data_IF_120705796097
#
_entry.id   IF_120705796097
#
_cell.length_a   1.000
_cell.length_b   1.000
_cell.length_c   1.000
_cell.angle_alpha   90.00
_cell.angle_beta   90.00
_cell.angle_gamma   90.00
#
_symmetry.space_group_name_H-M   'P 1'
#
loop_
_entity.id
_entity.type
_entity.pdbx_description
1 polymer ?
#
# COMPACT_ATOMS: atom_id res chain seq x y z
N UNK A 1 -3.75 8.57 10.63
CA UNK A 1 -4.95 8.13 9.41
C UNK A 1 -5.88 6.65 9.92
N UNK A 2 -6.84 7.41 10.00
CA UNK A 2 -7.80 6.36 10.38
C UNK A 2 -8.32 5.08 9.67
N UNK A 3 -7.72 3.89 9.59
CA UNK A 3 -8.51 3.00 8.21
C UNK A 3 -9.76 2.03 9.03
N UNK A 4 -10.68 2.37 8.39
CA UNK A 4 -11.63 0.96 9.08
C UNK A 4 -12.29 0.34 7.92
N UNK A 5 -12.24 -0.87 8.22
CA UNK A 5 -12.22 -1.63 7.35
C UNK A 5 -14.14 -2.08 8.19
N UNK A 6 -14.81 -1.61 7.03
CA UNK A 6 -16.00 -2.06 7.96
C UNK A 6 -16.87 -2.93 6.19
N UNK A 7 -16.90 -3.80 6.51
CA UNK A 7 -17.77 -5.11 5.13
C UNK A 7 -17.36 -6.92 5.76
N UNK A 8 -18.23 -7.13 5.48
CA UNK A 8 -18.79 -8.79 5.69
C UNK A 8 -17.58 -8.99 5.86
N UNK A 9 -16.53 -9.78 6.98
CA UNK A 9 -15.19 -10.77 6.57
C UNK A 9 -15.61 -12.05 5.34
N UNK A 10 -15.55 -11.87 4.23
CA UNK A 10 -14.83 -13.49 3.96
C UNK A 10 -13.57 -13.14 2.94
N UNK A 11 -12.65 -13.97 3.79
CA UNK A 11 -11.28 -14.14 3.45
C UNK A 11 -10.54 -12.71 2.97
N UNK A 12 -9.17 -12.10 3.70
CA UNK A 12 -7.85 -11.57 3.59
C UNK A 12 -8.17 -10.57 4.13
N UNK A 13 -8.29 -10.32 5.73
CA UNK A 13 -7.81 -8.89 6.32
C UNK A 13 -7.09 -8.32 6.03
N UNK A 14 -5.70 -8.74 5.32
CA UNK A 14 -4.72 -7.91 4.98
C UNK A 14 -4.81 -7.72 3.32
N UNK A 15 -5.34 -8.14 2.84
CA UNK A 15 -5.76 -7.66 1.02
C UNK A 15 -6.59 -6.12 1.23
N UNK A 16 -7.96 -6.08 2.37
CA UNK A 16 -8.57 -5.14 2.32
C UNK A 16 -7.61 -3.40 2.88
N UNK A 17 -7.12 -3.95 3.99
CA UNK A 17 -6.03 -2.85 4.28
C UNK A 17 -4.83 -2.29 3.59
N UNK A 18 -4.74 -3.33 2.88
CA UNK A 18 -3.80 -2.50 1.43
C UNK A 18 -4.78 -2.17 0.09
N UNK A 19 -5.56 -2.42 -0.01
CA UNK A 19 -6.60 -1.74 -0.92
C UNK A 19 -6.47 -0.35 -0.33
N UNK A 20 -7.00 -0.27 0.90
CA UNK A 20 -7.51 0.83 1.04
C UNK A 20 -6.09 2.10 1.39
N UNK A 21 -4.61 1.39 1.87
CA UNK A 21 -3.87 2.50 1.78
C UNK A 21 -3.47 2.69 0.47
N UNK A 22 -3.80 1.56 -0.62
CA UNK A 22 -3.40 2.42 -1.95
C UNK A 22 -4.52 3.08 -2.77
N UNK A 23 -5.66 3.20 -2.25
CA UNK A 23 -6.71 4.30 -2.34
C UNK A 23 -6.36 5.62 -1.81
N UNK A 24 -6.09 5.24 -0.71
CA UNK A 24 -5.63 6.93 0.18
C UNK A 24 -4.40 7.56 -0.72
N UNK A 25 -3.08 6.38 -0.81
CA UNK A 25 -2.06 7.28 -0.83
C UNK A 25 -2.29 7.85 -2.75
N UNK A 26 -2.61 6.82 -3.02
CA UNK A 26 -3.59 7.41 -5.03
C UNK A 26 -4.18 8.73 -4.79
N UNK A 27 -5.06 8.67 -3.82
CA UNK A 27 -5.54 10.47 -3.83
C UNK A 27 -5.22 11.44 -3.11
N UNK A 28 -3.90 10.80 -1.92
CA UNK A 28 -2.90 12.03 -1.81
C UNK A 28 -2.21 12.72 -2.60
N UNK A 29 -1.67 11.77 -3.71
CA UNK A 29 -0.56 12.43 -4.62
C UNK A 29 -1.13 12.89 -6.04
N UNK A 30 -2.99 12.29 -6.14
CA UNK A 30 -3.19 12.63 -6.99
C UNK A 30 -4.98 12.66 -6.67
N UNK A 31 -5.82 14.12 -6.56
CA UNK A 31 -6.77 14.01 -6.03
C UNK A 31 -7.77 14.34 -7.04
N UNK A 32 -7.09 14.32 -8.59
CA UNK A 32 -7.88 14.35 -9.44
C UNK A 32 -8.14 13.10 -10.23
N UNK A 33 -9.44 12.73 -10.69
CA UNK A 33 -10.00 11.25 -11.33
C UNK A 33 -9.42 11.21 -12.55
N UNK A 34 -9.23 12.08 -13.19
CA UNK A 34 -9.29 11.88 -14.71
C UNK A 34 -7.65 11.83 -15.03
N UNK A 35 -6.72 12.04 -14.08
CA UNK A 35 -5.35 11.42 -14.03
C UNK A 35 -5.26 10.09 -13.25
N UNK A 36 -5.91 9.40 -13.02
CA UNK A 36 -5.88 8.01 -11.92
C UNK A 36 -6.13 7.35 -13.52
N UNK A 37 -5.86 5.82 -12.83
CA UNK A 37 -6.34 4.50 -13.83
C UNK A 37 -6.17 4.54 -14.89
N UNK A 38 -4.82 5.22 -16.07
CA UNK A 38 -4.78 5.78 -17.34
C UNK A 38 -4.13 4.39 -17.87
N UNK A 39 -4.38 3.82 -18.89
CA UNK A 39 -4.10 2.60 -19.52
C UNK A 39 -3.19 3.24 -20.41
N UNK A 40 -1.84 2.53 -20.40
CA UNK A 40 -0.35 2.78 -20.92
C UNK A 40 0.28 1.53 -21.43
N UNK A 41 0.61 1.06 -22.54
CA UNK A 41 1.04 0.02 -23.05
C UNK A 41 0.64 -1.50 -22.61
N UNK A 42 -0.66 -1.30 -22.54
CA UNK A 42 -1.43 -3.08 -21.58
C UNK A 42 -1.46 -3.02 -20.49
N UNK A 43 -1.07 -1.71 -19.92
CA UNK A 43 -0.57 -1.47 -18.20
C UNK A 43 -1.87 -0.80 -17.56
N UNK A 44 -2.42 -0.77 -16.59
CA UNK A 44 -2.87 0.40 -15.90
C UNK A 44 -2.36 1.08 -15.12
N UNK A 45 -1.97 2.46 -15.22
CA UNK A 45 -0.75 3.24 -14.50
C UNK A 45 -1.82 3.64 -12.89
N UNK A 46 -1.15 3.93 -11.84
CA UNK A 46 -2.20 4.10 -11.14
C UNK A 46 -2.28 5.86 -10.99
N UNK A 47 -1.75 6.36 -11.50
CA UNK A 47 -1.50 7.97 -11.68
C UNK A 47 -0.61 8.25 -12.76
N UNK A 48 -1.54 9.19 -14.20
CA UNK A 48 -0.38 9.42 -14.85
C UNK A 48 -0.82 10.99 -15.36
N UNK A 49 0.60 11.83 -15.51
CA UNK A 49 0.28 13.15 -15.94
C UNK A 49 1.30 13.69 -16.42
N UNK A 50 1.56 15.08 -16.76
CA UNK A 50 2.37 15.70 -17.12
C UNK A 50 4.56 15.14 -16.96
N UNK A 51 3.83 15.15 -15.70
CA UNK A 51 5.54 14.84 -14.48
C UNK A 51 5.64 13.48 -14.71
N UNK A 52 4.99 12.61 -14.99
CA UNK A 52 5.53 11.11 -15.25
C UNK A 52 4.01 10.63 -14.66
N UNK A 53 4.60 9.14 -14.34
CA UNK A 53 3.93 8.05 -13.87
C UNK A 53 4.17 7.77 -12.66
N UNK A 54 2.81 7.27 -11.29
CA UNK A 54 3.06 7.15 -10.32
C UNK A 54 2.06 5.91 -9.97
N UNK A 55 3.30 5.11 -9.57
CA UNK A 55 2.57 3.90 -9.22
C UNK A 55 2.83 3.36 -7.30
N UNK A 56 1.38 3.33 -6.95
CA UNK A 56 1.14 3.07 -5.93
C UNK A 56 1.95 1.75 -5.03
N UNK A 57 2.94 0.85 -4.90
CA UNK A 57 3.06 -0.46 -4.69
C UNK A 57 2.99 -0.97 -2.70
N UNK A 58 2.42 -1.07 -2.60
CA UNK A 58 2.13 -1.67 -1.50
C UNK A 58 3.28 -2.67 -0.71
N UNK A 59 3.52 -3.48 -1.60
CA UNK A 59 4.19 -4.86 -1.56
C UNK A 59 4.11 -5.75 -2.70
N UNK A 60 4.95 -6.11 -2.70
CA UNK A 60 5.70 -7.15 -3.63
C UNK A 60 6.65 -6.71 -5.21
N UNK A 61 7.33 -5.38 -4.83
CA UNK A 61 7.89 -4.98 -6.78
C UNK A 61 8.14 -6.05 -7.51
N UNK A 62 8.61 -7.34 -7.19
CA UNK A 62 8.73 -8.33 -7.91
C UNK A 62 8.16 -8.11 -9.50
N UNK A 63 6.45 -8.29 -8.45
CA UNK A 63 5.08 -8.17 -9.46
C UNK A 63 4.81 -6.95 -10.26
N UNK A 64 6.09 -5.71 -10.47
CA UNK A 64 5.82 -5.09 -11.50
C UNK A 64 6.23 -4.39 -12.80
N UNK A 65 7.44 -5.63 -12.73
CA UNK A 65 8.72 -5.71 -13.46
C UNK A 65 8.63 -5.21 -14.73
N UNK A 66 7.67 -6.21 -15.51
CA UNK A 66 6.98 -5.93 -16.48
C UNK A 66 6.32 -4.45 -16.80
N UNK A 67 5.57 -4.34 -15.85
CA UNK A 67 4.63 -3.00 -16.23
C UNK A 67 5.95 -1.89 -15.89
N UNK A 68 6.62 -1.89 -15.18
CA UNK A 68 7.89 -0.86 -14.87
C UNK A 68 8.97 -0.91 -15.77
N UNK A 69 9.21 -2.08 -16.81
CA UNK A 69 9.73 -2.09 -17.85
C UNK A 69 9.12 -1.50 -19.10
N UNK A 70 7.73 -1.50 -19.23
CA UNK A 70 6.94 -0.81 -20.29
C UNK A 70 6.39 1.00 -19.83
N UNK A 71 6.52 1.46 -18.42
CA UNK A 71 6.52 2.81 -18.73
C UNK A 71 7.06 3.22 -18.26
N UNK A 72 8.81 3.06 -18.00
CA UNK A 72 10.05 3.80 -18.16
C UNK A 72 10.34 3.62 -19.67
N UNK A 73 9.59 3.09 -20.42
CA UNK A 73 10.04 2.72 -21.82
C UNK A 73 9.67 4.51 -22.54
N UNK A 74 8.77 5.00 -22.09
CA UNK A 74 8.08 6.12 -22.38
C UNK A 74 7.69 7.08 -21.45
N UNK A 75 7.88 7.44 -20.38
CA UNK A 75 7.72 8.34 -19.14
C UNK A 75 8.63 7.89 -18.01
N UNK A 76 8.89 9.13 -17.28
CA UNK A 76 9.62 9.13 -15.62
C UNK A 76 8.41 8.21 -15.31
N UNK A 77 8.96 7.21 -13.91
CA UNK A 77 7.62 6.70 -13.30
C UNK A 77 8.49 7.07 -11.56
N UNK A 78 7.58 7.32 -10.52
CA UNK A 78 7.58 7.63 -9.53
C UNK A 78 6.94 6.40 -8.77
N UNK A 79 7.82 5.58 -8.09
CA UNK A 79 7.10 4.41 -7.15
C UNK A 79 6.87 4.61 -5.59
N UNK A 80 5.54 5.13 -5.07
CA UNK A 80 5.24 5.19 -4.05
C UNK A 80 5.51 4.14 -3.40
N UNK A 81 5.60 4.15 -2.12
CA UNK A 81 5.70 2.50 -1.27
C UNK A 81 5.47 3.03 0.20
N UNK A 82 4.45 2.50 0.98
CA UNK A 82 4.17 2.89 2.51
C UNK A 82 5.15 2.51 3.13
N UNK A 83 5.70 2.59 3.69
CA UNK A 83 6.59 2.14 5.46
C UNK A 83 5.76 2.54 6.94
N UNK A 84 5.79 1.27 7.47
CA UNK A 84 5.26 1.22 8.33
C UNK A 84 5.92 1.56 9.69
N UNK A 85 6.10 2.59 10.29
CA UNK A 85 7.02 2.87 11.60
C UNK A 85 6.04 2.87 12.77
N UNK A 86 4.82 2.64 12.57
CA UNK A 86 4.03 2.23 13.97
C UNK A 86 2.37 1.63 13.14
N UNK A 87 2.23 0.24 14.03
CA UNK A 87 1.01 0.14 14.26
C UNK A 87 0.26 -0.51 15.02
N UNK A 88 -0.96 0.26 15.45
CA UNK A 88 -1.55 0.27 16.93
C UNK A 88 -2.82 -1.05 16.13
N UNK A 89 -3.44 -2.37 17.05
CA UNK A 89 -4.13 -2.90 16.81
C UNK A 89 -5.22 -3.18 17.57
N UNK A 90 -6.06 -2.82 17.23
CA UNK A 90 -7.77 -2.76 17.89
C UNK A 90 -8.51 -4.18 17.34
N UNK A 91 -9.07 -4.85 18.18
CA UNK A 91 -9.39 -6.07 18.14
C UNK A 91 -11.11 -6.01 18.66
N UNK A 92 -11.90 -5.71 18.23
CA UNK A 92 -13.03 -6.00 18.17
C UNK A 92 -14.15 -6.75 18.26
N UNK A 93 -15.42 -6.92 19.41
CA UNK A 93 -16.23 -7.50 19.20
C UNK A 93 -17.14 -8.14 18.14
N UNK A 94 -16.93 -9.14 17.08
CA UNK A 94 -18.19 -9.14 16.30
C UNK A 94 -19.47 -8.87 16.83
N UNK A 95 -19.92 -9.16 18.12
CA UNK A 95 -21.34 -8.94 18.30
C UNK A 95 -21.63 -7.71 18.91
N UNK A 96 -20.85 -7.02 18.96
CA UNK A 96 -21.09 -5.71 19.61
C UNK A 96 -20.26 -4.51 19.02
N UNK A 97 -19.39 -4.94 18.05
CA UNK A 97 -18.26 -3.90 17.52
C UNK A 97 -17.65 -3.21 18.75
N UNK A 98 -17.76 -3.38 19.80
CA UNK A 98 -16.83 -2.70 20.94
C UNK A 98 -15.30 -3.08 20.73
N UNK A 99 -14.62 -2.44 20.97
CA UNK A 99 -13.03 -2.70 21.30
C UNK A 99 -12.57 -3.28 22.59
N UNK A 100 -12.22 -4.97 22.08
CA UNK A 100 -12.19 -5.62 23.20
C UNK A 100 -10.77 -5.68 23.93
N UNK A 101 -9.63 -5.16 22.56
CA UNK A 101 -8.35 -5.39 23.23
C UNK A 101 -7.44 -4.32 22.33
N UNK A 102 -6.76 -3.73 23.30
CA UNK A 102 -5.66 -2.66 22.06
C UNK A 102 -3.90 -3.18 22.45
N UNK A 103 -3.32 -3.20 21.07
CA UNK A 103 -1.68 -3.05 21.69
C UNK A 103 -0.87 -2.72 20.21
N UNK A 104 -0.07 -2.57 20.46
CA UNK A 104 1.12 -1.95 19.40
C UNK A 104 1.86 -2.92 18.65
N UNK A 105 1.70 -3.02 18.14
CA UNK A 105 2.65 -4.23 16.69
C UNK A 105 3.91 -4.40 17.00
N UNK A 106 4.26 -5.61 17.29
CA UNK A 106 5.77 -5.63 17.70
C UNK A 106 6.70 -5.11 16.33
N UNK A 107 5.64 -5.39 15.03
CA UNK A 107 6.66 -5.09 13.69
C UNK A 107 7.05 -3.75 13.68
N UNK A 108 7.34 -3.04 13.62
CA UNK A 108 8.23 -1.63 13.41
C UNK A 108 8.91 -1.87 11.63
N UNK A 109 8.86 -0.92 10.78
CA UNK A 109 9.10 -0.91 9.68
C UNK A 109 9.86 0.42 9.62
N UNK A 110 10.85 0.41 8.79
CA UNK A 110 12.29 1.98 9.00
C UNK A 110 12.37 1.74 7.07
N UNK A 111 12.96 2.52 6.88
CA UNK A 111 13.67 2.69 5.28
C UNK A 111 14.52 1.53 4.76
N UNK A 112 14.81 1.24 5.95
CA UNK A 112 16.05 -0.28 5.40
C UNK A 112 15.22 -1.52 4.64
N UNK A 113 13.53 -1.43 5.66
CA UNK A 113 12.59 -2.53 5.59
C UNK A 113 12.16 -2.49 3.84
N UNK A 114 12.84 -1.54 3.21
CA UNK A 114 12.68 -1.61 1.79
C UNK A 114 13.49 -2.46 1.20
N UNK A 115 14.82 -2.55 1.15
CA UNK A 115 15.72 -2.91 0.64
C UNK A 115 15.48 -4.38 -0.19
N UNK A 116 14.96 -5.32 0.75
CA UNK A 116 14.76 -6.75 0.25
C UNK A 116 13.30 -6.27 -1.24
N UNK A 117 12.78 -5.27 -1.26
CA UNK A 117 11.59 -5.11 -2.21
C UNK A 117 12.22 -4.36 -3.36
N UNK A 118 13.61 -4.05 -2.78
CA UNK A 118 14.26 -2.79 -4.03
C UNK A 118 15.22 -3.95 -4.69
N UNK A 119 15.47 -4.85 -3.95
CA UNK A 119 16.59 -6.05 -4.52
C UNK A 119 15.83 -6.80 -5.73
N UNK A 120 14.37 -6.96 -5.63
CA UNK A 120 13.70 -7.74 -6.54
C UNK A 120 13.46 -6.68 -8.13
N UNK A 121 13.94 -5.92 -7.88
CA UNK A 121 13.70 -4.59 -9.27
C UNK A 121 15.60 -4.15 -9.64
N UNK A 122 16.20 -4.82 -8.86
CA UNK A 122 17.44 -3.94 -8.67
C UNK A 122 18.30 -3.57 -9.69
N UNK A 123 17.26 -4.31 -11.44
CA UNK A 123 18.07 -3.97 -13.17
C UNK A 123 17.59 -2.64 -13.12
N UNK A 124 16.64 -2.85 -12.81
CA UNK A 124 16.37 -0.83 -12.93
C UNK A 124 16.65 -0.15 -11.93
N UNK A 125 17.11 0.03 -11.05
CA UNK A 125 17.51 1.08 -9.86
C UNK A 125 19.10 1.88 -10.81
N UNK A 126 19.36 1.47 -11.80
CA UNK A 126 20.38 2.71 -12.23
C UNK A 126 19.53 3.37 -13.35
N UNK A 127 18.25 3.36 -13.51
CA UNK A 127 17.21 4.16 -14.42
C UNK A 127 17.27 5.56 -14.13
N UNK A 128 17.78 6.48 -14.48
CA UNK A 128 17.61 8.05 -14.46
C UNK A 128 15.88 8.16 -14.05
N UNK A 129 15.06 7.56 -14.90
CA UNK A 129 13.72 7.66 -14.78
C UNK A 129 13.41 7.24 -14.31
N UNK A 130 13.61 6.32 -13.25
CA UNK A 130 12.59 6.10 -12.06
C UNK A 130 13.46 6.62 -10.68
N UNK A 131 12.37 6.81 -9.96
CA UNK A 131 12.30 7.84 -8.64
C UNK A 131 11.34 6.89 -7.44
N UNK A 132 11.60 7.09 -6.46
CA UNK A 132 10.84 6.39 -5.50
C UNK A 132 10.58 7.58 -4.34
N UNK A 133 9.27 7.39 -3.53
CA UNK A 133 8.35 7.87 -2.58
C UNK A 133 8.51 6.76 -1.10
N UNK A 134 8.99 6.61 -0.15
CA UNK A 134 8.80 5.90 0.92
C UNK A 134 8.36 7.03 1.97
N UNK A 135 6.62 6.38 2.02
CA UNK A 135 6.13 7.42 2.96
C UNK A 135 5.89 6.99 4.26
N UNK A 136 6.50 7.52 4.87
CA UNK A 136 6.39 7.25 6.73
C UNK A 136 5.07 6.60 7.06
N UNK A 137 4.28 5.96 7.56
CA UNK A 137 2.64 5.71 7.90
C UNK A 137 3.10 5.64 9.63
N UNK A 138 2.10 6.00 10.53
CA UNK A 138 1.03 5.41 11.35
C UNK A 138 0.12 4.74 11.10
N UNK A 139 -0.43 3.28 11.53
CA UNK A 139 -1.91 2.86 10.99
C UNK A 139 -2.69 2.38 12.53
N UNK A 140 -3.27 2.32 12.28
CA UNK A 140 -4.94 2.02 12.97
C UNK A 140 -5.43 0.60 12.47
N UNK A 141 -4.96 -0.42 12.61
CA UNK A 141 -5.81 -1.67 12.35
C UNK A 141 -6.91 -2.10 13.11
N UNK A 142 -7.69 -2.60 12.50
CA UNK A 142 -8.97 -2.84 13.27
C UNK A 142 -9.35 -4.36 12.89
N UNK A 143 -9.35 -5.25 13.86
CA UNK A 143 -9.12 -6.76 14.21
C UNK A 143 -10.65 -7.41 14.57
N UNK A 144 -11.49 -7.70 13.69
CA UNK A 144 -13.07 -8.76 14.19
C UNK A 144 -12.80 -9.58 14.76
N UNK A 145 -13.07 -10.12 16.04
CA UNK A 145 -12.65 -11.09 17.09
C UNK A 145 -13.55 -11.79 17.05
N UNK A 146 -13.72 -13.08 16.22
CA UNK A 146 -15.11 -14.07 17.25
C UNK A 146 -14.52 -14.18 18.45
N UNK A 147 -15.30 -14.00 19.68
CA UNK A 147 -14.86 -14.12 20.83
C UNK A 147 -15.33 -15.64 21.44
N UNK A 148 -14.49 -16.56 20.92
CA UNK A 148 -14.67 -17.93 21.06
C UNK A 148 -13.37 -17.26 22.75
N UNK A 149 -14.35 -17.08 23.64
CA UNK A 149 -13.58 -17.41 25.21
C UNK A 149 -13.74 -19.12 25.31
N UNK A 150 -12.62 -20.13 25.04
CA UNK A 150 -12.11 -21.14 25.51
C UNK A 150 -11.77 -20.99 27.08
N UNK A 151 -12.33 -21.77 27.77
CA UNK A 151 -11.50 -21.73 28.69
C UNK A 151 -10.56 -22.20 29.23
#
# INVERSE_FOLDING_TARGET
MTVRSGGRLIDGIGTLSEKTVHAILKNYFEPFTDSQEQKIGGFVADIAGENGIIEIQTADFGKMRKKLETFLSVSPVTIVHPVYSKTKIFRLSNETGEVISKRVSPVKENFYSVFPELYKIKSFLKNENLSFHFVMLEADEYRISDAVNKP
#
